data_IF_391536646226
#
_entry.id   IF_391536646226
#
_cell.length_a   1.000
_cell.length_b   1.000
_cell.length_c   1.000
_cell.angle_alpha   90.00
_cell.angle_beta   90.00
_cell.angle_gamma   90.00
#
_symmetry.space_group_name_H-M   'P 1'
#
loop_
_entity.id
_entity.type
_entity.pdbx_description
1 polymer ?
#
# COMPACT_ATOMS: atom_id res chain seq x y z
N UNK A 1 -7.14 -32.59 37.39
CA UNK A 1 -6.00 -33.38 37.08
C UNK A 1 -5.65 -33.52 35.38
N UNK A 2 -5.13 -33.46 34.66
CA UNK A 2 -5.26 -32.09 33.61
C UNK A 2 -5.50 -32.83 31.95
N UNK A 3 -6.25 -32.33 31.34
CA UNK A 3 -6.20 -33.09 29.74
C UNK A 3 -5.51 -31.42 29.54
N UNK A 4 -4.28 -32.12 28.83
CA UNK A 4 -3.39 -31.14 27.88
C UNK A 4 -4.16 -31.37 26.63
N UNK A 5 -4.76 -29.69 26.16
CA UNK A 5 -5.36 -29.87 24.78
C UNK A 5 -4.25 -29.01 23.92
N UNK A 6 -3.87 -30.37 23.05
CA UNK A 6 -2.37 -30.01 22.65
C UNK A 6 -2.98 -28.97 21.36
N UNK A 7 -2.66 -27.64 21.60
CA UNK A 7 -2.68 -26.84 20.37
C UNK A 7 -1.72 -27.10 19.42
N UNK A 8 -2.15 -27.50 18.45
CA UNK A 8 -1.39 -27.93 16.98
C UNK A 8 -1.77 -26.25 16.83
N UNK A 9 -0.20 -25.81 16.63
CA UNK A 9 0.73 -24.71 15.84
C UNK A 9 0.20 -25.20 14.33
N UNK A 10 -0.81 -24.88 13.57
CA UNK A 10 -0.65 -24.59 12.36
C UNK A 10 0.13 -23.74 12.35
N UNK A 11 1.63 -24.62 11.30
CA UNK A 11 2.21 -23.91 10.70
C UNK A 11 1.79 -23.56 9.11
N UNK A 12 1.12 -22.61 9.21
CA UNK A 12 0.02 -21.88 8.23
C UNK A 12 1.45 -22.15 7.16
N UNK A 13 1.06 -22.50 5.91
CA UNK A 13 1.58 -22.15 4.65
C UNK A 13 2.18 -20.72 4.42
N UNK A 14 3.47 -20.12 4.05
CA UNK A 14 3.39 -18.77 3.94
C UNK A 14 2.97 -18.22 2.84
N UNK A 15 2.25 -17.31 2.93
CA UNK A 15 1.08 -16.36 1.99
C UNK A 15 2.43 -16.18 1.05
N UNK A 16 2.66 -16.26 -0.18
CA UNK A 16 3.41 -15.08 -1.21
C UNK A 16 3.71 -14.31 -1.35
N UNK A 17 2.45 -13.61 -0.86
CA UNK A 17 2.16 -12.33 -0.52
C UNK A 17 1.40 -11.24 0.62
N UNK A 18 1.58 -10.03 0.59
CA UNK A 18 1.01 -9.11 1.45
C UNK A 18 -0.44 -8.67 1.23
N UNK A 19 -0.74 -8.56 2.27
CA UNK A 19 -2.17 -8.07 2.52
C UNK A 19 -2.30 -6.88 2.44
N UNK A 20 -3.15 -6.16 2.41
CA UNK A 20 -3.34 -4.32 2.91
C UNK A 20 -3.18 -4.15 4.07
N UNK A 21 -4.38 -4.83 4.84
CA UNK A 21 -3.82 -4.84 6.53
C UNK A 21 -3.07 -5.08 7.10
N UNK A 22 -2.05 -5.30 6.32
CA UNK A 22 -1.04 -5.56 7.30
C UNK A 22 0.26 -4.29 6.79
N UNK A 23 0.28 -3.82 5.78
CA UNK A 23 1.27 -2.01 5.33
C UNK A 23 1.34 -1.67 6.46
N UNK A 24 0.38 -0.60 7.42
CA UNK A 24 0.57 -0.04 8.01
C UNK A 24 1.54 -0.43 9.37
N UNK A 25 1.46 -1.27 9.95
CA UNK A 25 2.16 -1.90 10.75
C UNK A 25 3.54 -1.82 10.40
N UNK A 26 3.83 -2.75 8.70
CA UNK A 26 4.96 -2.64 8.19
C UNK A 26 5.59 -1.42 8.18
N UNK A 27 4.58 -0.31 7.61
CA UNK A 27 5.55 1.08 7.65
C UNK A 27 5.73 1.38 8.47
N UNK A 28 5.23 1.42 9.89
CA UNK A 28 5.47 2.17 11.20
C UNK A 28 7.10 1.18 11.78
N UNK A 29 7.29 -0.08 10.98
CA UNK A 29 8.13 -0.31 11.76
C UNK A 29 9.57 -0.73 10.60
N UNK A 30 9.08 -0.32 9.75
CA UNK A 30 10.22 0.06 8.60
C UNK A 30 11.61 1.00 9.01
N UNK A 31 12.97 0.60 8.79
CA UNK A 31 13.83 1.05 9.12
C UNK A 31 14.96 0.82 8.21
N UNK A 32 15.85 2.21 7.91
CA UNK A 32 17.10 1.80 6.50
C UNK A 32 16.22 2.28 5.30
N UNK A 33 17.44 2.23 4.24
CA UNK A 33 16.78 2.29 2.67
C UNK A 33 15.47 2.27 2.73
N UNK A 34 14.57 2.64 2.45
CA UNK A 34 12.88 2.22 1.90
C UNK A 34 12.32 2.11 2.86
N UNK A 35 12.74 2.69 3.98
CA UNK A 35 11.86 3.16 5.47
C UNK A 35 10.81 4.24 4.69
N UNK A 36 9.29 3.69 5.32
CA UNK A 36 8.28 4.36 5.23
C UNK A 36 7.40 4.43 3.83
N UNK A 37 8.28 3.40 2.67
CA UNK A 37 7.98 3.00 1.59
C UNK A 37 7.77 1.29 0.87
N UNK A 38 8.94 0.53 1.48
CA UNK A 38 9.21 -0.77 1.07
C UNK A 38 7.80 -1.51 1.23
N UNK A 39 7.47 -1.54 2.15
CA UNK A 39 5.97 -2.23 2.15
C UNK A 39 5.15 -2.04 1.20
N UNK A 40 4.60 -0.28 0.51
CA UNK A 40 4.23 -0.76 -0.46
C UNK A 40 4.80 -1.13 -1.86
N UNK A 41 5.93 -1.07 -1.98
CA UNK A 41 6.66 -1.51 -3.14
C UNK A 41 6.60 -3.08 -2.78
N UNK A 42 6.56 -3.79 -2.40
CA UNK A 42 6.20 -5.28 -1.96
C UNK A 42 5.21 -5.18 -2.28
N UNK A 43 4.02 -4.75 -1.69
CA UNK A 43 2.49 -5.26 -2.27
C UNK A 43 2.36 -4.36 -3.45
N UNK A 44 3.13 -3.81 -4.45
CA UNK A 44 3.11 -3.26 -5.99
C UNK A 44 3.47 -5.03 -6.40
N UNK A 45 4.81 -5.12 -6.02
CA UNK A 45 5.40 -6.57 -6.29
C UNK A 45 4.27 -7.97 -6.08
N UNK A 46 3.93 -8.34 -5.30
CA UNK A 46 3.06 -8.94 -5.33
C UNK A 46 1.90 -9.08 -5.83
N UNK A 47 1.25 -7.61 -6.30
CA UNK A 47 0.14 -7.25 -7.25
C UNK A 47 0.47 -7.35 -8.77
N UNK A 48 1.77 -7.11 -9.17
CA UNK A 48 2.07 -7.51 -10.11
C UNK A 48 2.59 -9.38 -10.45
N UNK A 49 2.82 -9.70 -9.60
CA UNK A 49 3.42 -11.28 -9.68
C UNK A 49 2.54 -12.14 -9.68
N UNK A 50 1.70 -11.91 -8.68
CA UNK A 50 0.00 -12.80 -8.13
C UNK A 50 -1.35 -12.53 -8.48
N UNK A 51 -1.88 -11.95 -9.90
CA UNK A 51 -2.95 -11.36 -10.15
C UNK A 51 -4.09 -12.65 -10.01
N UNK A 52 -4.05 -13.51 -9.22
CA UNK A 52 -4.95 -14.25 -8.81
C UNK A 52 -4.83 -13.94 -7.38
N UNK A 53 -4.56 -13.32 -6.93
CA UNK A 53 -4.36 -13.51 -4.89
C UNK A 53 -4.66 -12.23 -4.78
N UNK A 54 -4.96 -11.19 -5.82
CA UNK A 54 -5.64 -9.83 -5.41
C UNK A 54 -6.99 -9.64 -4.91
N UNK A 55 -7.58 -10.26 -4.76
CA UNK A 55 -9.14 -10.17 -4.00
C UNK A 55 -8.18 -10.53 -2.33
N UNK A 56 -7.57 -11.58 -1.94
CA UNK A 56 -7.02 -11.98 -0.83
C UNK A 56 -6.26 -10.90 -0.30
N UNK A 57 -5.44 -10.09 -1.66
CA UNK A 57 -4.51 -9.18 -1.11
C UNK A 57 -5.44 -8.52 -0.30
N UNK A 58 -6.93 -8.03 -0.80
CA UNK A 58 -7.31 -6.57 -0.48
C UNK A 58 -8.00 -6.75 0.67
N UNK A 59 -8.34 -8.41 1.09
CA UNK A 59 -9.54 -8.45 2.22
C UNK A 59 -9.21 -7.78 3.15
N UNK A 60 -9.69 -7.47 4.08
CA UNK A 60 -9.65 -7.28 5.59
C UNK A 60 -9.31 -5.62 5.60
N UNK A 61 -9.23 -4.96 4.65
CA UNK A 61 -9.22 -3.56 4.28
C UNK A 61 -7.96 -2.67 5.89
N UNK A 62 -7.74 -1.71 5.66
CA UNK A 62 -6.98 -1.27 7.01
C UNK A 62 -7.76 -1.30 8.02
N UNK A 63 -6.58 -1.64 8.96
CA UNK A 63 -6.93 -1.23 10.54
C UNK A 63 -7.52 0.02 10.90
N UNK A 64 -8.15 -0.06 11.77
CA UNK A 64 -8.80 0.99 12.44
C UNK A 64 -7.63 1.67 13.58
N UNK A 65 -7.56 2.93 13.27
CA UNK A 65 -6.57 3.76 13.83
C UNK A 65 -5.28 3.91 13.20
N UNK A 66 -5.17 3.17 11.47
CA UNK A 66 -4.21 3.58 10.99
C UNK A 66 -4.37 5.21 10.51
N UNK A 67 -2.96 5.96 10.46
CA UNK A 67 -2.46 7.62 10.44
C UNK A 67 -3.73 7.61 9.05
N UNK A 68 -3.82 8.68 8.98
CA UNK A 68 -4.62 9.53 7.98
C UNK A 68 -3.57 9.23 6.52
N UNK A 69 -2.20 9.75 6.41
CA UNK A 69 -1.28 9.73 5.33
C UNK A 69 -0.81 8.54 5.04
N UNK A 70 -0.82 7.62 6.00
CA UNK A 70 -0.29 5.95 5.98
C UNK A 70 -2.07 5.53 5.21
N UNK A 71 -2.33 5.76 5.88
CA UNK A 71 -3.62 5.46 5.20
C UNK A 71 -4.22 6.01 3.62
N UNK A 72 -3.96 7.25 3.43
CA UNK A 72 -3.82 7.93 1.64
C UNK A 72 -3.09 7.21 0.93
N UNK A 73 -1.67 7.08 1.19
CA UNK A 73 -0.38 6.61 1.06
C UNK A 73 -0.69 5.00 0.22
N UNK A 74 -1.48 4.11 1.20
CA UNK A 74 -1.96 2.81 0.93
C UNK A 74 -3.16 2.83 -0.52
N UNK A 75 -4.17 3.93 0.31
CA UNK A 75 -5.32 4.02 -0.75
C UNK A 75 -5.14 4.22 -2.08
N UNK A 76 -3.92 5.23 -2.29
CA UNK A 76 -3.67 5.48 -3.52
C UNK A 76 -3.35 4.95 -4.16
N UNK A 77 -2.19 3.72 -3.62
CA UNK A 77 -1.28 2.60 -4.89
C UNK A 77 -2.68 1.46 -5.36
N UNK A 78 -3.46 1.62 -3.91
CA UNK A 78 -4.48 0.43 -4.41
C UNK A 78 -5.43 0.97 -5.21
N UNK A 79 -5.69 2.25 -5.41
CA UNK A 79 -6.43 3.08 -6.49
C UNK A 79 -5.76 2.68 -7.76
N UNK A 80 -4.47 3.05 -7.72
CA UNK A 80 -4.29 3.56 -9.08
C UNK A 80 -3.73 1.61 -9.80
N UNK A 81 -3.72 0.58 -9.07
CA UNK A 81 -3.25 -0.80 -9.09
C UNK A 81 -4.59 -1.33 -9.65
N UNK A 82 -6.06 -0.95 -9.07
CA UNK A 82 -7.37 -1.31 -9.40
C UNK A 82 -7.41 -0.67 -10.60
N UNK A 83 -7.51 0.51 -10.17
CA UNK A 83 -7.83 1.25 -11.64
C UNK A 83 -6.85 0.74 -13.04
N UNK A 84 -5.68 0.53 -13.11
CA UNK A 84 -4.96 0.03 -14.29
C UNK A 84 -5.48 -1.20 -14.50
N UNK A 85 -6.06 -2.17 -13.71
CA UNK A 85 -5.97 -3.72 -14.44
C UNK A 85 -7.77 -3.99 -14.11
N UNK A 86 -8.07 -2.79 -14.18
CA UNK A 86 -9.88 -2.85 -13.88
C UNK A 86 -10.48 -3.91 -12.88
N UNK A 87 -9.61 -4.19 -11.49
CA UNK A 87 -10.08 -4.78 -10.49
C UNK A 87 -11.06 -3.85 -9.71
N UNK A 88 -12.07 -4.25 -9.43
CA UNK A 88 -13.05 -3.58 -8.55
C UNK A 88 -12.20 -2.70 -7.33
N UNK A 89 -12.62 -1.55 -6.85
CA UNK A 89 -12.17 -0.91 -6.02
C UNK A 89 -12.32 -0.78 -4.78
N UNK A 90 -11.69 -1.52 -3.51
CA UNK A 90 -12.56 -1.42 -1.75
C UNK A 90 -13.38 0.33 -1.62
N UNK A 91 -14.10 -0.45 -1.11
CA UNK A 91 -14.92 1.06 -0.69
C UNK A 91 -13.89 2.32 0.31
N UNK A 92 -13.64 1.62 1.21
CA UNK A 92 -12.96 2.47 2.07
C UNK A 92 -11.56 2.94 1.25
N UNK A 93 -11.25 2.77 -0.31
CA UNK A 93 -9.97 3.68 -0.53
C UNK A 93 -10.69 4.89 -0.90
N UNK A 94 -11.46 5.30 -1.45
CA UNK A 94 -12.63 6.36 -1.85
C UNK A 94 -12.50 7.61 -0.04
N UNK A 95 -12.52 7.10 0.82
CA UNK A 95 -12.40 7.68 2.38
C UNK A 95 -10.84 7.91 2.23
N UNK A 96 -10.06 7.86 1.90
CA UNK A 96 -8.53 7.66 2.49
C UNK A 96 -7.88 9.00 1.60
N UNK A 97 -7.79 9.90 2.51
CA UNK A 97 -7.35 11.15 1.94
C UNK A 97 -6.02 11.71 2.57
N UNK A 98 -4.83 12.04 2.29
CA UNK A 98 -3.95 13.12 2.90
C UNK A 98 -4.51 14.27 3.42
N UNK A 99 -4.59 14.57 4.60
CA UNK A 99 -4.62 16.52 4.81
C UNK A 99 -3.74 17.17 4.10
N UNK A 100 -2.43 16.67 3.90
CA UNK A 100 -1.53 17.43 3.13
C UNK A 100 -0.95 16.85 1.92
N UNK A 101 -0.24 17.57 0.68
CA UNK A 101 0.67 16.61 -0.29
C UNK A 101 1.62 15.91 -0.06
N UNK A 102 1.59 15.03 0.20
CA UNK A 102 2.87 14.18 0.55
C UNK A 102 3.31 12.96 -0.59
N UNK A 103 4.39 12.85 -0.80
CA UNK A 103 5.26 12.41 -1.98
C UNK A 103 5.03 10.51 -1.35
N UNK A 104 4.91 9.63 -2.06
CA UNK A 104 4.98 8.31 -1.49
C UNK A 104 6.67 7.94 -1.28
N UNK A 105 7.27 8.43 -2.17
CA UNK A 105 8.60 7.94 -1.77
C UNK A 105 9.41 9.46 -0.83
N UNK A 106 9.52 9.19 0.42
CA UNK A 106 9.94 9.56 1.39
C UNK A 106 10.61 11.20 1.10
N UNK A 107 11.92 10.68 0.19
CA UNK A 107 13.06 11.33 -0.23
C UNK A 107 12.62 12.30 -0.81
N UNK A 108 11.52 12.40 -1.95
CA UNK A 108 10.97 13.35 -2.86
C UNK A 108 10.74 14.69 -1.93
N UNK A 109 10.77 15.31 -1.97
CA UNK A 109 10.65 16.54 -2.09
C UNK A 109 9.48 17.64 -3.30
N UNK A 110 8.42 17.43 -3.32
CA UNK A 110 7.40 17.89 -3.87
C UNK A 110 7.86 19.34 -4.77
N UNK A 111 7.95 20.06 -3.72
CA UNK A 111 8.30 21.69 -3.43
C UNK A 111 9.72 21.70 -5.04
N UNK A 112 10.78 20.50 -4.81
CA UNK A 112 11.85 21.05 -6.05
C UNK A 112 11.05 20.55 -7.54
N UNK A 113 12.17 21.15 -8.30
CA UNK A 113 11.51 20.74 -9.61
C UNK A 113 11.36 19.50 -10.52
N UNK A 114 12.07 18.73 -9.57
CA UNK A 114 11.62 17.29 -9.79
C UNK A 114 10.56 16.97 -9.10
N UNK A 115 9.73 17.21 -8.19
CA UNK A 115 8.76 17.37 -7.37
C UNK A 115 7.65 17.73 -7.99
N UNK A 116 7.82 18.96 -8.86
CA UNK A 116 6.58 19.54 -9.82
C UNK A 116 6.60 18.60 -10.78
N UNK A 117 7.75 18.51 -11.50
CA UNK A 117 7.48 17.33 -12.48
C UNK A 117 7.00 15.93 -12.21
N UNK A 118 6.87 15.63 -11.06
CA UNK A 118 5.96 14.36 -10.78
C UNK A 118 4.71 14.29 -10.38
N UNK A 119 4.75 15.55 -10.11
CA UNK A 119 2.78 16.00 -9.47
C UNK A 119 2.48 16.28 -10.99
N UNK A 120 2.73 17.10 -12.52
CA UNK A 120 2.35 17.27 -13.64
C UNK A 120 2.45 15.77 -13.97
N UNK A 121 2.97 14.54 -13.70
CA UNK A 121 2.92 13.38 -14.85
C UNK A 121 2.35 12.49 -13.75
N UNK A 122 1.71 12.43 -12.80
CA UNK A 122 1.04 11.78 -11.95
C UNK A 122 -0.02 11.02 -12.00
N UNK A 123 0.02 9.78 -12.03
CA UNK A 123 -1.60 9.19 -12.47
C UNK A 123 -3.12 10.15 -11.53
N UNK A 124 -3.89 10.48 -12.23
CA UNK A 124 -5.15 11.37 -11.52
C UNK A 124 -5.38 10.70 -10.32
N UNK A 125 -5.46 9.43 -9.92
CA UNK A 125 -5.53 9.02 -8.13
C UNK A 125 -4.91 9.77 -7.45
N UNK A 126 -3.57 10.32 -7.78
CA UNK A 126 -2.72 10.99 -6.91
C UNK A 126 -2.99 12.43 -6.65
N UNK A 127 -3.89 13.32 -7.35
CA UNK A 127 -4.65 14.43 -7.16
C UNK A 127 -5.46 13.86 -6.28
N UNK A 128 -6.60 12.55 -6.25
CA UNK A 128 -7.47 12.65 -5.37
C UNK A 128 -6.90 12.30 -3.81
N UNK A 129 -6.10 11.33 -3.64
CA UNK A 129 -6.10 11.07 -2.65
C UNK A 129 -4.50 12.18 -1.46
N UNK A 130 -3.89 13.23 -2.61
CA UNK A 130 -2.76 13.96 -2.27
C UNK A 130 -1.55 13.18 -2.12
N UNK A 131 -1.55 12.21 -2.96
CA UNK A 131 -0.19 11.00 -2.90
C UNK A 131 0.35 11.27 -4.27
N UNK A 132 1.61 11.51 -4.19
CA UNK A 132 2.17 11.92 -5.42
C UNK A 132 3.51 10.38 -5.55
N UNK A 133 3.38 9.44 -6.99
CA UNK A 133 3.97 8.77 -7.94
C UNK A 133 3.94 8.53 -8.95
N UNK A 134 5.04 8.27 -9.60
CA UNK A 134 5.32 7.73 -11.05
C UNK A 134 4.31 6.51 -11.66
N UNK A 135 4.03 6.21 -12.45
CA UNK A 135 3.27 5.13 -13.17
C UNK A 135 4.58 4.06 -12.85
N UNK A 136 5.72 4.48 -13.10
CA UNK A 136 6.63 3.33 -12.83
C UNK A 136 6.65 2.81 -11.66
N UNK A 137 6.68 3.65 -10.64
CA UNK A 137 6.26 2.65 -9.54
C UNK A 137 5.70 1.82 -9.16
N UNK A 138 4.27 2.06 -10.00
CA UNK A 138 3.83 0.80 -10.12
C UNK A 138 3.89 -0.15 -10.95
N UNK A 139 4.96 -0.19 -11.62
CA UNK A 139 5.31 -1.33 -12.51
C UNK A 139 6.75 -2.53 -11.88
N UNK A 140 6.89 -1.85 -10.51
CA UNK A 140 8.00 -2.62 -9.74
C UNK A 140 7.62 -4.49 -9.70
N UNK A 141 8.70 -4.80 -10.12
CA UNK A 141 8.50 -6.53 -10.22
C UNK A 141 9.30 -7.34 -9.19
#
# INVERSE_FOLDING_TARGET
MPVHGTGARERGVARPYVVVGEIPAALATSRGRGAGYGPLVQFIKDWNNCPESRELMLAGGLPEGTDTVSAAKIAAVVHALCQRDGHPLPAWVLSARSPVEVALVPVVDLESPFGQRLRDNAPGVCHFHRVYFSVVDLQST
#
